data_IF_118382823045
#
_entry.id   IF_118382823045
#
_cell.length_a   1.000
_cell.length_b   1.000
_cell.length_c   1.000
_cell.angle_alpha   90.00
_cell.angle_beta   90.00
_cell.angle_gamma   90.00
#
_symmetry.space_group_name_H-M   'P 1'
#
loop_
_entity.id
_entity.type
_entity.pdbx_description
1 polymer ?
#
# COMPACT_ATOMS: atom_id res chain seq x y z
N UNK A 1 4.10 -0.80 21.43
CA UNK A 1 3.62 -0.21 20.12
C UNK A 1 3.61 1.27 19.96
N UNK A 2 4.88 2.20 19.37
CA UNK A 2 4.20 3.36 19.26
C UNK A 2 2.95 3.44 18.42
N UNK A 3 1.67 4.23 18.73
CA UNK A 3 0.53 3.78 18.14
C UNK A 3 0.86 5.06 16.45
N UNK A 4 1.87 5.94 16.63
CA UNK A 4 1.86 6.62 15.78
C UNK A 4 2.38 5.68 14.51
N UNK A 5 3.60 4.86 14.55
CA UNK A 5 4.07 3.94 13.56
C UNK A 5 2.92 3.06 12.82
N UNK A 6 1.62 2.07 13.78
CA UNK A 6 0.84 1.87 13.04
C UNK A 6 -0.08 2.88 11.77
N UNK A 7 -0.44 3.70 12.93
CA UNK A 7 -1.37 5.19 11.66
C UNK A 7 -0.98 5.41 10.84
N UNK A 8 0.89 5.13 10.21
CA UNK A 8 1.42 6.14 9.69
C UNK A 8 1.30 5.04 8.23
N UNK A 9 1.66 3.41 9.10
CA UNK A 9 1.45 2.39 7.69
C UNK A 9 0.37 2.38 7.32
N UNK A 10 -1.22 2.15 8.38
CA UNK A 10 -2.53 2.54 7.32
C UNK A 10 -2.34 3.42 6.63
N UNK A 11 -2.00 5.05 6.78
CA UNK A 11 -2.02 5.96 5.92
C UNK A 11 -0.95 5.59 4.17
N UNK A 12 -0.29 4.96 4.44
CA UNK A 12 0.67 4.75 3.79
C UNK A 12 0.26 3.29 3.02
N UNK A 13 -0.55 2.57 3.52
CA UNK A 13 -1.51 1.50 2.34
C UNK A 13 -2.78 1.96 1.83
N UNK A 14 -3.66 3.17 2.55
CA UNK A 14 -4.73 4.04 2.38
C UNK A 14 -4.25 4.85 0.92
N UNK A 15 -3.04 5.83 0.96
CA UNK A 15 -2.47 5.99 0.03
C UNK A 15 -1.96 5.39 -0.97
N UNK A 16 -1.62 4.32 -1.31
CA UNK A 16 -1.40 3.27 -2.48
C UNK A 16 -2.61 2.65 -2.95
N UNK A 17 -3.20 2.87 -2.16
CA UNK A 17 -4.54 1.81 -3.18
C UNK A 17 -5.30 3.23 -3.83
N UNK A 18 -5.30 4.27 -3.02
CA UNK A 18 -5.76 5.21 -3.88
C UNK A 18 -5.06 5.54 -5.01
N UNK A 19 -3.45 5.45 -5.02
CA UNK A 19 -3.15 5.95 -6.43
C UNK A 19 -3.29 4.66 -7.47
N UNK A 20 -2.97 3.65 -7.21
CA UNK A 20 -3.39 2.25 -7.90
C UNK A 20 -4.86 2.19 -8.19
N UNK A 21 -5.90 3.14 -7.71
CA UNK A 21 -7.30 3.26 -8.32
C UNK A 21 -7.22 4.49 -9.37
N UNK A 22 -6.48 5.83 -9.36
CA UNK A 22 -6.35 6.68 -9.69
C UNK A 22 -5.30 6.05 -11.31
N UNK A 23 -4.61 5.43 -11.28
CA UNK A 23 -3.69 4.51 -12.31
C UNK A 23 -4.56 3.87 -13.29
N UNK A 24 -5.39 3.07 -12.54
CA UNK A 24 -6.32 2.60 -13.18
C UNK A 24 -7.34 3.16 -14.36
N UNK A 25 -7.94 3.89 -13.58
CA UNK A 25 -8.78 5.24 -13.99
C UNK A 25 -8.07 5.72 -15.39
N UNK A 26 -6.61 6.38 -14.75
CA UNK A 26 -6.40 7.08 -16.48
C UNK A 26 -5.53 5.98 -17.18
N UNK A 27 -6.06 4.51 -17.44
CA UNK A 27 -5.53 3.46 -18.50
C UNK A 27 -4.04 3.43 -18.38
N UNK A 28 -3.48 3.86 -16.87
CA UNK A 28 -2.17 3.24 -16.61
C UNK A 28 -1.47 2.19 -17.58
N UNK A 29 -0.50 2.12 -17.72
CA UNK A 29 0.09 0.69 -18.42
C UNK A 29 0.33 -0.18 -17.70
N UNK A 30 0.26 -1.50 -18.37
CA UNK A 30 0.43 -2.89 -16.95
C UNK A 30 1.74 -2.46 -16.10
N UNK A 31 2.94 -2.76 -16.76
CA UNK A 31 3.99 -2.04 -15.34
C UNK A 31 3.45 -1.05 -14.46
N UNK A 32 3.36 0.04 -14.70
CA UNK A 32 3.07 1.04 -13.64
C UNK A 32 2.17 0.36 -12.64
N UNK A 33 1.03 -0.50 -13.13
CA UNK A 33 -0.24 -1.09 -11.94
C UNK A 33 0.25 -2.12 -11.25
N UNK A 34 1.59 -3.15 -12.09
CA UNK A 34 1.87 -4.20 -11.18
C UNK A 34 3.03 -3.46 -10.45
N UNK A 35 3.61 -2.19 -10.63
CA UNK A 35 4.29 -1.95 -9.49
C UNK A 35 3.77 -1.15 -8.42
N UNK A 36 2.67 -0.62 -8.67
CA UNK A 36 1.68 -0.18 -7.53
C UNK A 36 1.40 -1.31 -6.87
N UNK A 37 0.79 -2.39 -7.40
CA UNK A 37 0.12 -3.64 -6.84
C UNK A 37 0.97 -4.56 -5.59
N UNK A 38 2.98 -4.46 -6.19
CA UNK A 38 3.80 -4.89 -5.56
C UNK A 38 3.94 -3.86 -4.31
N UNK A 39 3.95 -2.73 -4.43
CA UNK A 39 4.23 -1.69 -2.94
C UNK A 39 3.11 -1.52 -2.49
N UNK A 40 2.00 -1.67 -2.68
CA UNK A 40 0.54 -2.30 -1.54
C UNK A 40 0.65 -3.46 -0.91
N UNK A 41 1.51 -4.84 -1.27
CA UNK A 41 0.95 -5.75 -1.03
C UNK A 41 2.64 -5.93 0.36
N UNK A 42 3.45 -5.69 -0.22
CA UNK A 42 4.81 -4.96 0.50
C UNK A 42 4.43 -4.59 2.26
N UNK A 43 3.48 -3.45 1.71
CA UNK A 43 2.89 -2.36 2.72
C UNK A 43 1.84 -3.53 3.70
N UNK A 44 1.36 -3.97 2.98
CA UNK A 44 0.41 -4.96 3.92
C UNK A 44 1.60 -6.23 4.18
N UNK A 45 2.74 -6.60 4.05
CA UNK A 45 3.34 -7.62 4.89
C UNK A 45 4.23 -6.75 6.26
N UNK A 46 4.27 -5.18 5.68
CA UNK A 46 4.80 -5.16 7.06
C UNK A 46 3.60 -4.65 8.06
N UNK A 47 2.09 -4.80 8.16
CA UNK A 47 1.41 -4.53 8.51
C UNK A 47 0.95 -6.05 9.45
N UNK A 48 1.12 -7.03 8.67
CA UNK A 48 0.52 -8.38 8.86
C UNK A 48 1.83 -8.81 9.78
N UNK A 49 3.17 -8.76 9.59
CA UNK A 49 4.42 -9.41 10.06
C UNK A 49 4.15 -8.87 11.49
N UNK A 50 3.76 -7.84 12.19
CA UNK A 50 3.47 -7.05 13.15
C UNK A 50 2.78 -6.66 14.28
N UNK A 51 1.48 -8.06 13.29
CA UNK A 51 0.24 -8.34 14.53
C UNK A 51 0.45 -9.97 14.48
N UNK A 52 1.84 -10.42 14.16
CA UNK A 52 2.27 -11.58 14.44
C UNK A 52 3.34 -11.70 15.52
N UNK A 53 3.89 -10.70 15.85
CA UNK A 53 4.97 -10.52 17.18
C UNK A 53 4.19 -9.94 18.37
#
# INVERSE_FOLDING_TARGET
MNNHTRREQLIRLCALRIRYRRAWQSNADACQLAALLTETERQQRLLAVKEAE
#
